data_IF_122238336699
#
_entry.id   IF_122238336699
#
_cell.length_a   1.000
_cell.length_b   1.000
_cell.length_c   1.000
_cell.angle_alpha   90.00
_cell.angle_beta   90.00
_cell.angle_gamma   90.00
#
_symmetry.space_group_name_H-M   'P 1'
#
loop_
_entity.id
_entity.type
_entity.pdbx_description
1 polymer ?
#
# COMPACT_ATOMS: atom_id res chain seq x y z
N UNK A 1 4.15 -20.07 -15.26
CA UNK A 1 4.15 -18.81 -14.82
C UNK A 1 3.16 -18.19 -14.64
N UNK A 2 2.35 -18.56 -13.01
CA UNK A 2 1.23 -18.52 -12.69
C UNK A 2 1.11 -16.73 -12.43
N UNK A 3 0.77 -15.74 -13.45
CA UNK A 3 0.70 -14.47 -12.96
C UNK A 3 -0.60 -14.12 -12.02
N UNK A 4 -0.35 -13.86 -10.55
CA UNK A 4 -1.25 -13.75 -9.69
C UNK A 4 -2.27 -12.74 -10.08
N UNK A 5 -2.08 -11.35 -10.87
CA UNK A 5 -2.89 -10.85 -11.40
C UNK A 5 -3.46 -10.36 -12.82
N UNK A 6 -4.50 -10.58 -12.45
CA UNK A 6 -5.26 -10.40 -14.34
C UNK A 6 -5.07 -8.73 -14.52
N UNK A 7 -4.07 -8.72 -15.77
CA UNK A 7 -3.84 -7.46 -16.35
C UNK A 7 -5.35 -6.58 -16.67
N UNK A 8 -6.55 -7.00 -16.94
CA UNK A 8 -7.70 -6.32 -16.93
C UNK A 8 -8.30 -6.30 -15.73
N UNK A 9 -7.78 -6.42 -14.12
CA UNK A 9 -8.31 -5.70 -13.05
C UNK A 9 -7.79 -4.50 -12.20
N UNK A 10 -8.58 -3.78 -11.95
CA UNK A 10 -7.98 -3.17 -10.98
C UNK A 10 -7.24 -3.14 -9.85
N UNK A 11 -5.89 -3.75 -9.83
CA UNK A 11 -4.93 -4.29 -8.94
C UNK A 11 -4.50 -2.83 -7.93
N UNK A 12 -4.72 -3.23 -6.59
CA UNK A 12 -4.25 -1.60 -5.68
C UNK A 12 -3.77 -2.51 -4.80
N UNK A 13 -2.32 -2.41 -4.62
CA UNK A 13 -1.21 -3.17 -4.00
C UNK A 13 -1.10 -1.92 -2.89
N UNK A 14 -1.09 -2.74 -1.36
CA UNK A 14 0.15 -2.24 -0.52
C UNK A 14 1.03 -2.13 -0.22
N UNK A 15 2.11 -1.35 0.03
CA UNK A 15 3.72 -1.59 0.87
C UNK A 15 3.85 -1.12 1.95
N UNK A 16 4.43 -1.72 3.02
CA UNK A 16 4.86 -0.73 4.24
C UNK A 16 6.33 -0.47 4.10
N UNK A 17 6.91 0.29 3.95
CA UNK A 17 7.68 0.97 3.81
C UNK A 17 8.61 1.40 5.06
N UNK A 18 9.95 0.98 5.77
CA UNK A 18 10.31 1.15 6.98
C UNK A 18 11.45 1.57 6.66
N UNK A 19 11.82 3.36 7.15
CA UNK A 19 13.17 3.85 7.13
C UNK A 19 13.13 4.95 8.30
N UNK A 20 14.68 4.55 8.80
CA UNK A 20 15.38 5.29 9.97
C UNK A 20 14.23 5.61 11.01
N UNK A 21 13.65 4.71 11.58
CA UNK A 21 12.32 4.43 12.98
C UNK A 21 10.85 5.02 12.54
N UNK A 22 11.30 5.87 11.23
CA UNK A 22 9.23 5.78 10.93
C UNK A 22 9.00 4.77 9.68
N UNK A 23 8.13 4.87 9.00
CA UNK A 23 7.36 4.03 8.48
C UNK A 23 6.17 5.07 7.62
N UNK A 24 5.73 4.74 6.41
CA UNK A 24 4.76 4.94 5.48
C UNK A 24 3.82 3.62 4.93
N UNK A 25 2.88 4.07 4.20
CA UNK A 25 2.75 2.89 3.47
C UNK A 25 1.77 3.46 2.19
N UNK A 26 2.76 3.04 1.17
CA UNK A 26 2.57 2.80 -0.12
C UNK A 26 1.68 2.17 -0.93
N UNK A 27 0.66 2.65 -1.26
CA UNK A 27 -0.30 2.39 -2.10
C UNK A 27 0.16 2.71 -3.79
N UNK A 28 -0.31 1.61 -4.65
CA UNK A 28 -0.07 1.53 -5.97
C UNK A 28 -1.21 0.76 -6.47
N UNK A 29 -1.42 1.67 -7.34
CA UNK A 29 -3.22 1.04 -8.51
C UNK A 29 -2.57 1.40 -9.86
N UNK A 30 -3.32 0.24 -10.57
CA UNK A 30 -3.26 0.20 -12.20
C UNK A 30 -4.69 1.08 -12.67
N UNK A 31 -4.24 2.24 -12.90
CA UNK A 31 -5.73 2.98 -13.52
C UNK A 31 -5.28 3.49 -15.34
N UNK A 32 -6.01 2.68 -16.46
CA UNK A 32 -6.46 2.66 -18.08
C UNK A 32 -4.60 2.18 -18.14
N UNK A 33 -4.03 1.57 -17.84
CA UNK A 33 -2.73 1.15 -17.91
C UNK A 33 -1.52 2.13 -17.12
N UNK A 34 -1.74 3.00 -16.51
CA UNK A 34 -0.99 3.88 -16.35
C UNK A 34 -0.64 3.41 -14.03
N UNK A 35 0.71 3.00 -13.80
CA UNK A 35 1.03 2.85 -12.57
C UNK A 35 0.64 4.05 -12.00
N UNK A 36 -0.01 4.08 -10.97
CA UNK A 36 -0.14 5.17 -10.03
C UNK A 36 0.33 4.75 -8.91
N UNK A 37 1.33 5.73 -8.03
CA UNK A 37 1.97 5.60 -7.08
C UNK A 37 1.66 6.93 -6.09
N UNK A 38 1.10 6.33 -4.53
CA UNK A 38 0.85 7.42 -3.64
C UNK A 38 0.96 6.97 -2.05
N UNK A 39 2.00 7.81 -1.76
CA UNK A 39 2.42 7.57 -0.41
C UNK A 39 1.78 8.21 0.65
N UNK A 40 1.64 7.89 1.94
CA UNK A 40 1.37 8.44 3.31
C UNK A 40 2.06 9.35 3.58
N UNK A 41 2.14 10.08 4.76
CA UNK A 41 2.63 11.03 5.93
C UNK A 41 3.55 9.81 6.30
N UNK A 42 4.67 10.08 6.45
CA UNK A 42 5.49 9.31 7.48
C UNK A 42 5.12 8.83 9.43
N UNK A 43 4.91 7.98 10.01
CA UNK A 43 4.72 8.28 11.13
C UNK A 43 5.68 7.53 12.01
N UNK A 44 6.10 7.72 13.50
CA UNK A 44 6.53 6.21 14.09
C UNK A 44 6.22 5.03 13.78
N UNK A 45 7.05 4.30 14.01
CA UNK A 45 6.47 3.25 13.15
C UNK A 45 5.78 2.19 14.29
N UNK A 46 5.74 2.43 15.28
CA UNK A 46 4.70 2.12 16.11
C UNK A 46 3.21 2.76 15.87
N UNK A 47 2.81 3.76 15.60
CA UNK A 47 1.96 4.17 14.54
C UNK A 47 1.32 3.50 13.26
N UNK A 48 2.46 3.79 12.64
CA UNK A 48 1.94 3.07 11.63
C UNK A 48 1.51 1.81 11.05
N UNK A 49 2.54 0.75 12.06
CA UNK A 49 2.03 -0.69 12.17
C UNK A 49 0.37 -0.21 12.74
N UNK A 50 0.20 0.46 13.44
CA UNK A 50 -1.69 0.32 13.88
C UNK A 50 -2.14 0.79 12.34
N UNK A 51 -1.99 2.03 11.73
CA UNK A 51 -3.03 2.10 10.54
C UNK A 51 -2.45 0.93 9.37
N UNK A 52 -1.45 0.16 9.39
CA UNK A 52 -1.58 -0.46 8.32
C UNK A 52 -2.00 -2.27 8.67
N UNK A 53 -2.31 -2.19 10.10
CA UNK A 53 -3.21 -4.00 10.72
C UNK A 53 -4.58 -3.28 10.12
N UNK A 54 -5.24 -1.74 10.78
CA UNK A 54 -6.41 -1.50 9.99
C UNK A 54 -6.33 -1.21 8.74
N UNK A 55 -5.63 -0.99 7.83
CA UNK A 55 -5.61 -0.96 6.03
C UNK A 55 -5.82 -2.93 6.34
N UNK A 56 -5.25 -3.84 6.43
CA UNK A 56 -4.86 -5.04 5.93
C UNK A 56 -6.46 -5.80 6.77
N UNK A 57 -7.30 -4.89 7.70
CA UNK A 57 -7.98 -5.61 8.11
C UNK A 57 -9.68 -4.57 7.57
N UNK A 58 -9.28 -4.03 6.28
CA UNK A 58 -10.18 -2.96 5.52
C UNK A 58 -11.14 -1.85 6.71
N UNK A 59 -10.42 -1.86 7.55
CA UNK A 59 -10.94 -0.32 8.43
C UNK A 59 -10.54 0.84 8.32
N UNK A 60 -9.54 0.87 7.11
CA UNK A 60 -9.26 2.11 6.34
C UNK A 60 -9.25 1.75 4.70
N UNK A 61 -8.69 2.58 4.09
CA UNK A 61 -8.28 2.78 2.30
C UNK A 61 -7.33 3.86 1.71
#
# INVERSE_FOLDING_TARGET
>A
MTAWTCHEHRVTFYEFCEAGGLAFIQRTFSDKKKKVVSQSEAWPLREARAVWIALLSGMVR
#
